data_IF_329854172196
#
_entry.id   IF_329854172196
#
_cell.length_a   1.000
_cell.length_b   1.000
_cell.length_c   1.000
_cell.angle_alpha   90.00
_cell.angle_beta   90.00
_cell.angle_gamma   90.00
#
_symmetry.space_group_name_H-M   'P 1'
#
loop_
_entity.id
_entity.type
_entity.pdbx_description
1 polymer ?
#
# COMPACT_ATOMS: atom_id res chain seq x y z
N UNK A 1 -91.76 -24.50 57.61
CA UNK A 1 -90.79 -24.73 56.55
C UNK A 1 -89.69 -23.55 56.01
N UNK A 2 -90.14 -22.46 56.45
CA UNK A 2 -89.50 -21.46 55.71
C UNK A 2 -87.65 -21.19 56.23
N UNK A 3 -87.42 -21.69 57.44
CA UNK A 3 -85.90 -21.34 57.67
C UNK A 3 -84.76 -22.56 57.06
N UNK A 4 -85.24 -23.28 56.75
CA UNK A 4 -84.93 -24.94 56.50
C UNK A 4 -84.36 -24.30 55.09
N UNK A 5 -85.38 -23.66 53.99
CA UNK A 5 -84.48 -23.58 52.56
C UNK A 5 -83.49 -22.60 52.59
N UNK A 6 -84.06 -21.29 53.55
CA UNK A 6 -82.56 -20.38 53.70
C UNK A 6 -81.36 -20.87 54.39
N UNK A 7 -81.35 -21.91 55.29
CA UNK A 7 -80.55 -22.65 55.39
C UNK A 7 -79.43 -23.47 54.30
N UNK A 8 -79.82 -23.68 53.77
CA UNK A 8 -79.36 -24.76 52.58
C UNK A 8 -79.01 -23.83 51.25
N UNK A 9 -79.46 -22.72 50.86
CA UNK A 9 -79.14 -21.66 50.19
C UNK A 9 -77.93 -21.05 50.61
N UNK A 10 -77.68 -20.76 51.67
CA UNK A 10 -76.77 -19.92 52.33
C UNK A 10 -75.40 -21.06 52.06
N UNK A 11 -75.59 -22.42 52.54
CA UNK A 11 -74.70 -23.14 52.31
C UNK A 11 -74.26 -23.84 50.78
N UNK A 12 -74.92 -23.83 49.70
CA UNK A 12 -74.90 -23.96 48.53
C UNK A 12 -74.10 -22.52 47.95
N UNK A 13 -74.69 -21.41 48.30
CA UNK A 13 -73.65 -20.22 47.84
C UNK A 13 -72.03 -19.92 48.77
N UNK A 14 -71.61 -20.95 49.79
CA UNK A 14 -70.50 -20.60 50.61
C UNK A 14 -69.80 -21.94 49.98
N UNK A 15 -70.43 -23.23 49.20
CA UNK A 15 -69.93 -24.27 48.34
C UNK A 15 -69.48 -23.56 47.32
N UNK A 16 -70.45 -22.84 46.89
CA UNK A 16 -70.28 -22.39 45.44
C UNK A 16 -69.32 -21.01 45.51
N UNK A 17 -68.61 -20.35 46.31
CA UNK A 17 -67.77 -19.46 46.41
C UNK A 17 -66.33 -20.06 46.94
N UNK A 18 -66.37 -21.21 48.01
CA UNK A 18 -65.58 -21.73 48.04
C UNK A 18 -65.07 -22.85 46.89
N UNK A 19 -65.67 -23.33 45.58
CA UNK A 19 -65.44 -23.59 44.82
C UNK A 19 -64.68 -22.61 44.00
N UNK A 20 -65.51 -21.41 43.41
CA UNK A 20 -64.64 -20.76 42.94
C UNK A 20 -63.51 -19.89 43.22
N UNK A 21 -63.17 -20.29 44.45
CA UNK A 21 -62.48 -18.97 45.38
C UNK A 21 -60.52 -20.60 45.15
N UNK A 22 -61.25 -21.77 45.08
CA UNK A 22 -60.39 -22.88 45.19
C UNK A 22 -59.93 -22.89 43.93
N UNK A 23 -60.61 -22.56 43.09
CA UNK A 23 -60.25 -22.60 41.19
C UNK A 23 -59.63 -21.21 41.12
N UNK A 24 -59.60 -19.91 42.02
CA UNK A 24 -58.72 -19.01 41.22
C UNK A 24 -57.40 -19.06 42.69
N UNK A 25 -57.26 -19.77 43.43
CA UNK A 25 -56.09 -19.69 44.45
C UNK A 25 -55.29 -21.18 43.70
N UNK A 26 -56.06 -22.29 42.71
CA UNK A 26 -54.95 -23.34 42.53
C UNK A 26 -54.16 -22.87 41.59
N UNK A 27 -53.10 -23.70 42.26
CA UNK A 27 -51.64 -22.91 41.23
C UNK A 27 -51.72 -23.74 40.21
N UNK A 28 -51.85 -22.53 39.27
CA UNK A 28 -52.12 -22.93 37.58
C UNK A 28 -50.25 -23.73 37.70
N UNK A 29 -50.21 -24.93 37.43
CA UNK A 29 -48.84 -25.86 37.19
C UNK A 29 -48.95 -25.16 35.33
N UNK A 30 -48.41 -24.24 35.47
CA UNK A 30 -48.17 -23.53 33.99
C UNK A 30 -46.95 -24.75 33.62
N UNK A 31 -47.44 -26.02 32.86
CA UNK A 31 -46.65 -26.62 32.07
C UNK A 31 -45.70 -25.89 31.60
N UNK A 32 -44.48 -25.96 31.91
CA UNK A 32 -43.14 -25.58 30.61
C UNK A 32 -43.01 -26.32 30.17
N UNK A 33 -43.75 -26.15 28.83
CA UNK A 33 -43.80 -26.21 27.44
C UNK A 33 -42.20 -26.79 27.52
N UNK A 34 -41.62 -28.27 27.65
CA UNK A 34 -40.55 -28.65 27.01
C UNK A 34 -40.74 -28.05 25.18
N UNK A 35 -39.83 -27.00 24.92
CA UNK A 35 -39.80 -26.91 23.47
C UNK A 35 -39.15 -27.81 23.13
N UNK A 36 -39.78 -28.97 22.33
CA UNK A 36 -38.88 -29.97 22.04
C UNK A 36 -38.39 -29.83 20.17
N UNK A 37 -38.03 -28.24 20.65
CA UNK A 37 -36.99 -27.46 19.20
C UNK A 37 -36.21 -28.68 18.51
N UNK A 38 -36.26 -28.76 16.73
CA UNK A 38 -35.12 -29.57 16.54
C UNK A 38 -33.87 -29.16 16.87
N UNK A 39 -32.83 -29.37 17.20
CA UNK A 39 -31.93 -28.63 17.53
C UNK A 39 -31.38 -28.16 16.28
N UNK A 40 -30.86 -26.58 15.92
CA UNK A 40 -30.40 -26.05 15.35
C UNK A 40 -29.04 -26.18 14.59
N UNK A 41 -28.97 -26.42 13.30
CA UNK A 41 -27.71 -27.21 12.36
C UNK A 41 -26.77 -25.51 12.63
N UNK A 42 -25.49 -25.96 13.28
CA UNK A 42 -24.84 -24.56 13.21
C UNK A 42 -23.30 -24.73 12.98
N UNK A 43 -22.11 -23.97 12.31
CA UNK A 43 -21.03 -24.41 12.49
C UNK A 43 -20.85 -23.68 13.54
N UNK A 44 -19.16 -23.74 13.88
CA UNK A 44 -18.34 -23.43 15.31
C UNK A 44 -17.16 -22.88 14.78
N UNK A 45 -16.29 -22.18 15.04
CA UNK A 45 -15.05 -21.89 15.33
C UNK A 45 -14.54 -21.84 16.70
N UNK A 46 -12.98 -22.00 17.30
CA UNK A 46 -12.90 -21.86 18.40
C UNK A 46 -12.16 -20.52 18.18
N UNK A 47 -12.04 -19.85 19.51
CA UNK A 47 -11.63 -18.32 19.73
C UNK A 47 -10.07 -18.83 20.18
N UNK A 48 -9.19 -18.13 19.15
CA UNK A 48 -8.00 -19.00 18.98
C UNK A 48 -6.69 -17.14 19.44
N UNK A 49 -5.38 -18.13 20.10
CA UNK A 49 -4.80 -16.91 20.61
C UNK A 49 -3.67 -16.47 19.41
N UNK A 50 -3.44 -15.32 18.55
CA UNK A 50 -2.87 -15.31 17.54
C UNK A 50 -2.43 -13.76 17.55
N UNK A 51 -0.76 -13.71 16.95
CA UNK A 51 -0.44 -11.97 16.35
C UNK A 51 -1.05 -11.85 15.20
N UNK A 52 -1.45 -10.71 15.32
CA UNK A 52 -2.36 -9.67 14.39
C UNK A 52 -2.00 -8.91 14.34
N UNK A 53 -1.24 -8.93 12.73
CA UNK A 53 -0.72 -7.31 11.47
C UNK A 53 -1.71 -6.48 12.01
N UNK A 54 -1.59 -4.96 12.07
CA UNK A 54 -2.89 -3.50 12.33
C UNK A 54 -2.08 -2.87 11.34
N UNK A 55 -3.45 -3.04 10.06
CA UNK A 55 -3.14 -2.35 8.60
C UNK A 55 -3.32 -1.13 8.93
N UNK A 56 -3.42 0.36 8.18
CA UNK A 56 -3.68 1.04 7.97
C UNK A 56 -4.41 1.12 6.32
N UNK A 57 -4.88 0.94 5.90
CA UNK A 57 -5.34 1.05 4.77
C UNK A 57 -5.73 2.54 3.88
N UNK A 58 -5.05 2.94 2.89
CA UNK A 58 -5.74 3.71 1.71
C UNK A 58 -5.14 3.85 0.42
N UNK A 59 -5.82 4.53 -0.40
CA UNK A 59 -5.14 4.33 -1.65
C UNK A 59 -4.30 5.49 -1.98
N UNK A 60 -3.56 4.81 -2.89
CA UNK A 60 -2.33 5.05 -2.99
C UNK A 60 -1.70 5.75 -4.56
N UNK A 61 -0.77 6.60 -5.19
CA UNK A 61 -0.81 7.20 -6.49
C UNK A 61 0.70 6.32 -6.61
N UNK A 62 1.10 5.79 -7.57
CA UNK A 62 2.64 5.81 -7.75
C UNK A 62 3.18 6.85 -8.30
N UNK A 63 4.16 6.43 -8.02
CA UNK A 63 5.41 7.40 -8.57
C UNK A 63 6.68 7.26 -8.88
N UNK A 64 7.31 7.80 -10.32
CA UNK A 64 8.62 7.42 -10.42
C UNK A 64 9.41 7.75 -9.25
N UNK A 65 10.66 6.91 -8.92
CA UNK A 65 11.87 7.27 -8.36
C UNK A 65 12.25 8.59 -8.70
N UNK A 66 12.52 8.83 -9.98
CA UNK A 66 13.64 9.85 -10.64
C UNK A 66 12.74 9.48 -11.86
N UNK A 67 12.49 11.08 -12.28
CA UNK A 67 11.67 11.66 -13.77
C UNK A 67 12.37 12.82 -14.22
N UNK A 68 13.00 13.07 -15.37
CA UNK A 68 13.74 13.60 -16.61
C UNK A 68 13.55 13.88 -17.81
N UNK A 69 12.96 15.31 -17.67
CA UNK A 69 12.74 15.51 -18.90
C UNK A 69 14.13 15.90 -20.03
N UNK A 70 14.48 15.53 -21.17
CA UNK A 70 15.88 15.56 -21.77
C UNK A 70 15.64 16.72 -22.38
N UNK A 71 16.03 17.64 -22.35
CA UNK A 71 16.18 18.84 -23.17
C UNK A 71 17.44 19.16 -23.87
N UNK A 72 17.44 19.72 -25.01
CA UNK A 72 19.25 20.39 -25.70
C UNK A 72 19.22 21.75 -25.20
N UNK A 73 20.43 21.80 -25.20
CA UNK A 73 20.77 23.14 -24.28
C UNK A 73 21.36 23.91 -24.70
N UNK A 74 21.25 23.48 -26.31
CA UNK A 74 21.94 24.54 -27.65
C UNK A 74 21.14 24.22 -28.59
N UNK A 75 20.80 25.17 -29.70
CA UNK A 75 20.02 25.20 -30.84
C UNK A 75 20.51 24.38 -32.37
N UNK A 76 19.94 23.63 -33.12
CA UNK A 76 20.58 23.61 -34.03
C UNK A 76 19.92 22.28 -34.82
N UNK A 77 19.93 21.37 -35.53
CA UNK A 77 19.28 20.68 -36.53
C UNK A 77 19.63 19.29 -35.80
N UNK A 78 18.84 18.09 -35.29
CA UNK A 78 19.26 17.03 -34.87
C UNK A 78 19.26 16.29 -35.86
N UNK A 79 20.66 15.46 -36.00
CA UNK A 79 21.06 14.86 -37.15
C UNK A 79 20.66 13.22 -36.83
N UNK A 80 20.90 13.17 -35.85
CA UNK A 80 20.67 11.76 -34.77
C UNK A 80 20.34 11.25 -34.18
N UNK A 81 19.26 10.14 -33.69
CA UNK A 81 18.89 9.24 -32.47
C UNK A 81 19.43 8.37 -32.46
N UNK A 82 20.05 7.89 -31.34
CA UNK A 82 20.25 6.22 -30.80
C UNK A 82 19.76 5.54 -29.67
N UNK A 83 18.58 5.48 -30.05
CA UNK A 83 17.52 4.66 -28.94
C UNK A 83 16.26 4.64 -29.53
N UNK A 84 15.47 3.22 -28.79
CA UNK A 84 14.09 3.19 -29.23
C UNK A 84 13.05 3.85 -27.52
N UNK A 85 12.28 4.08 -28.67
CA UNK A 85 11.20 4.28 -27.23
C UNK A 85 10.79 2.73 -26.33
N UNK A 86 10.80 3.12 -25.27
CA UNK A 86 10.65 2.49 -23.84
C UNK A 86 12.01 1.51 -23.66
N UNK A 87 13.04 2.04 -24.00
CA UNK A 87 14.45 1.61 -24.07
C UNK A 87 15.10 1.40 -22.44
N UNK A 88 15.35 0.89 -22.23
CA UNK A 88 16.29 1.32 -20.61
C UNK A 88 17.95 1.78 -21.35
N UNK A 89 17.86 2.91 -20.52
CA UNK A 89 19.25 3.87 -20.75
C UNK A 89 19.52 3.41 -19.87
N UNK A 90 21.48 3.52 -19.60
CA UNK A 90 22.00 3.97 -18.56
C UNK A 90 22.70 5.60 -18.61
N UNK A 91 22.70 6.08 -17.40
CA UNK A 91 23.34 7.38 -17.06
C UNK A 91 24.85 8.05 -17.96
N UNK A 92 24.78 8.81 -18.75
CA UNK A 92 25.73 8.96 -19.66
C UNK A 92 25.78 8.53 -21.52
N UNK A 93 24.86 7.09 -21.13
CA UNK A 93 24.36 6.86 -22.57
C UNK A 93 24.46 8.09 -24.02
N UNK A 94 24.97 7.75 -24.82
CA UNK A 94 24.49 9.02 -26.23
C UNK A 94 22.62 9.05 -26.22
N UNK A 95 22.06 9.58 -26.35
CA UNK A 95 21.00 9.12 -26.92
C UNK A 95 20.38 10.66 -28.42
N UNK A 96 21.22 11.25 -28.32
CA UNK A 96 20.80 11.95 -30.07
C UNK A 96 22.03 12.86 -30.38
N UNK A 97 21.62 13.65 -31.56
CA UNK A 97 23.16 14.25 -31.51
C UNK A 97 22.71 15.51 -32.06
N UNK A 98 22.82 16.77 -32.24
CA UNK A 98 22.74 18.17 -32.84
C UNK A 98 23.98 18.64 -33.61
N UNK A 99 23.75 18.84 -34.93
CA UNK A 99 24.95 18.94 -36.05
C UNK A 99 25.77 20.23 -34.93
N UNK A 100 27.39 19.00 -35.23
CA UNK A 100 28.77 19.53 -34.24
C UNK A 100 29.05 20.47 -34.82
N UNK A 101 28.83 20.46 -36.47
CA UNK A 101 29.76 21.40 -37.22
C UNK A 101 30.06 22.82 -37.61
N UNK A 102 29.13 23.30 -36.68
CA UNK A 102 28.92 25.12 -36.30
C UNK A 102 29.82 25.15 -35.13
N UNK A 103 29.52 24.39 -34.14
CA UNK A 103 30.53 24.71 -32.44
C UNK A 103 31.48 23.86 -33.06
N UNK A 104 32.05 23.04 -33.70
CA UNK A 104 33.28 22.94 -34.03
C UNK A 104 34.23 24.17 -34.48
N UNK A 105 33.65 24.66 -35.50
CA UNK A 105 34.15 25.83 -36.36
C UNK A 105 34.38 26.60 -35.10
N UNK A 106 33.75 27.15 -34.36
CA UNK A 106 33.91 28.15 -33.15
C UNK A 106 34.89 27.75 -32.53
N UNK A 107 34.90 26.49 -31.76
CA UNK A 107 35.86 26.15 -31.12
C UNK A 107 37.17 26.12 -31.76
N UNK A 108 37.82 25.74 -33.12
CA UNK A 108 38.47 26.07 -33.36
C UNK A 108 39.15 27.41 -33.89
N UNK A 109 38.45 28.31 -34.16
CA UNK A 109 38.18 29.76 -34.06
C UNK A 109 38.57 30.13 -32.74
N UNK A 110 38.45 29.68 -31.54
CA UNK A 110 38.76 30.52 -30.45
C UNK A 110 40.51 29.30 -30.44
N UNK A 111 40.72 28.40 -30.55
CA UNK A 111 42.26 28.12 -30.65
C UNK A 111 43.01 28.39 -31.63
N UNK A 112 42.60 29.21 -32.94
CA UNK A 112 43.43 29.78 -33.69
C UNK A 112 43.80 30.90 -32.92
N UNK A 113 42.53 31.59 -32.28
CA UNK A 113 43.03 33.04 -31.76
C UNK A 113 43.70 33.29 -30.33
N UNK A 114 43.80 31.78 -29.38
CA UNK A 114 44.36 31.72 -28.74
C UNK A 114 46.09 31.45 -28.80
N UNK A 115 46.42 30.40 -29.67
CA UNK A 115 47.81 30.27 -30.60
C UNK A 115 48.29 31.37 -30.88
N UNK A 116 47.51 32.52 -31.47
CA UNK A 116 48.24 34.11 -31.83
C UNK A 116 48.74 34.73 -30.75
N UNK A 117 48.01 34.49 -29.60
CA UNK A 117 47.99 35.55 -28.68
C UNK A 117 49.35 34.95 -27.55
N UNK A 118 49.09 33.99 -27.26
CA UNK A 118 49.99 33.09 -27.01
C UNK A 118 51.73 33.49 -27.71
N UNK A 119 51.57 33.08 -28.82
CA UNK A 119 52.90 33.85 -29.79
C UNK A 119 53.05 35.37 -29.61
N UNK A 120 52.09 36.21 -28.88
CA UNK A 120 52.59 37.67 -28.98
C UNK A 120 52.97 37.98 -27.51
N UNK A 121 52.48 37.21 -26.70
CA UNK A 121 52.57 37.48 -24.96
C UNK A 121 54.46 36.66 -24.90
N UNK A 122 54.59 35.13 -25.56
CA UNK A 122 56.14 34.85 -26.05
C UNK A 122 57.53 35.85 -26.20
N UNK A 123 56.52 36.62 -27.96
CA UNK A 123 57.60 37.83 -28.14
C UNK A 123 57.64 38.86 -26.91
N UNK A 124 56.76 39.17 -26.08
CA UNK A 124 56.59 40.12 -25.04
C UNK A 124 57.51 39.83 -24.05
N UNK A 125 57.57 38.58 -23.69
CA UNK A 125 58.52 37.85 -22.42
C UNK A 125 59.98 37.93 -22.85
N UNK A 126 59.93 37.23 -24.44
CA UNK A 126 61.30 38.00 -24.58
C UNK A 126 61.98 39.11 -25.26
N UNK A 127 61.28 40.37 -25.40
CA UNK A 127 61.56 41.85 -25.13
C UNK A 127 61.75 42.13 -23.54
N UNK A 128 60.83 41.52 -22.60
CA UNK A 128 60.97 42.27 -21.11
C UNK A 128 62.69 41.68 -21.05
N UNK A 129 62.84 39.99 -21.30
CA UNK A 129 64.59 39.53 -20.78
C UNK A 129 65.00 40.15 -21.48
N UNK A 130 65.03 40.77 -22.50
CA UNK A 130 66.46 41.44 -23.41
C UNK A 130 66.58 43.16 -22.51
N UNK A 131 65.30 43.58 -21.99
CA UNK A 131 65.38 44.81 -21.29
C UNK A 131 65.87 44.95 -20.03
N UNK A 132 65.46 43.88 -19.70
CA UNK A 132 66.09 43.59 -18.14
C UNK A 132 67.99 43.66 -18.23
N UNK A 133 68.18 42.87 -19.23
CA UNK A 133 70.01 42.69 -19.19
C UNK A 133 70.55 44.03 -20.07
N UNK A 134 69.47 44.77 -20.41
CA UNK A 134 69.93 46.05 -20.61
C UNK A 134 70.51 46.98 -19.75
N UNK A 135 69.29 47.29 -19.26
CA UNK A 135 68.60 47.79 -17.42
C UNK A 135 70.40 47.27 -16.71
N UNK A 136 70.72 46.11 -16.45
CA UNK A 136 71.81 45.85 -15.94
C UNK A 136 73.33 46.63 -16.51
N UNK A 137 73.08 46.93 -17.48
CA UNK A 137 74.31 47.11 -18.52
C UNK A 137 74.48 48.61 -18.45
N UNK A 138 73.37 49.73 -17.41
CA UNK A 138 72.88 50.73 -17.97
C UNK A 138 73.14 51.04 -19.25
N UNK A 139 72.38 50.30 -20.29
CA UNK A 139 72.31 51.02 -21.58
C UNK A 139 70.51 51.19 -22.08
N UNK A 140 69.81 50.42 -20.97
CA UNK A 140 68.40 51.19 -21.24
C UNK A 140 67.73 51.75 -19.33
N UNK A 141 66.48 52.50 -19.46
CA UNK A 141 65.57 52.74 -18.18
C UNK A 141 65.19 51.76 -17.80
N UNK A 142 65.29 51.71 -16.15
CA UNK A 142 63.93 51.19 -15.27
C UNK A 142 62.50 51.62 -15.95
N UNK A 143 62.17 52.57 -16.03
CA UNK A 143 60.71 52.90 -16.67
C UNK A 143 60.60 51.63 -18.22
N UNK A 144 61.28 51.49 -19.29
CA UNK A 144 61.40 51.10 -20.33
C UNK A 144 61.36 49.38 -19.75
N UNK A 145 61.78 49.09 -18.56
CA UNK A 145 62.14 47.52 -18.20
C UNK A 145 60.32 47.04 -17.65
N UNK A 146 59.87 48.67 -16.86
CA UNK A 146 58.60 48.95 -15.85
C UNK A 146 57.20 48.88 -17.58
N UNK A 147 57.72 49.35 -18.26
CA UNK A 147 56.92 49.28 -19.34
C UNK A 147 56.69 48.36 -20.64
N UNK A 148 57.86 47.34 -20.58
CA UNK A 148 57.62 46.19 -20.62
C UNK A 148 56.71 45.22 -19.85
N UNK A 149 57.07 45.40 -18.59
CA UNK A 149 56.77 44.63 -17.47
C UNK A 149 54.70 43.99 -17.50
N UNK A 150 54.71 45.58 -17.91
CA UNK A 150 53.19 46.09 -17.78
C UNK A 150 52.50 45.05 -19.04
N UNK A 151 53.15 45.15 -19.95
CA UNK A 151 52.58 44.99 -21.46
C UNK A 151 52.68 43.11 -21.28
N UNK A 152 53.42 42.58 -20.69
CA UNK A 152 53.53 41.07 -20.54
C UNK A 152 52.40 40.73 -19.62
N UNK A 153 52.03 42.03 -18.66
CA UNK A 153 51.32 41.56 -17.66
C UNK A 153 49.60 41.42 -18.62
N UNK A 154 49.62 42.53 -19.27
CA UNK A 154 48.29 42.68 -20.40
C UNK A 154 48.24 41.59 -21.44
N UNK A 155 49.14 41.14 -22.20
CA UNK A 155 48.96 40.25 -22.93
C UNK A 155 48.89 38.63 -22.09
N UNK A 156 49.35 38.33 -21.02
CA UNK A 156 49.06 37.81 -20.33
C UNK A 156 47.82 36.97 -19.71
N UNK A 157 47.21 38.86 -19.57
CA UNK A 157 45.97 38.59 -19.18
C UNK A 157 44.63 38.24 -20.82
N UNK A 158 44.89 38.73 -21.75
CA UNK A 158 44.60 38.26 -22.39
C UNK A 158 44.76 36.96 -23.20
N UNK A 159 45.68 35.96 -23.24
CA UNK A 159 45.58 34.87 -23.13
C UNK A 159 44.71 33.92 -22.24
N UNK A 160 44.87 34.81 -20.50
CA UNK A 160 43.75 33.79 -19.94
C UNK A 160 42.09 34.33 -20.17
N UNK A 161 42.18 34.98 -20.91
CA UNK A 161 40.73 35.41 -21.55
C UNK A 161 40.31 34.13 -22.89
N UNK A 162 41.46 34.45 -23.94
CA UNK A 162 41.25 33.34 -24.90
C UNK A 162 41.28 31.68 -24.29
N UNK A 163 41.83 31.30 -23.38
CA UNK A 163 41.58 30.14 -22.55
C UNK A 163 40.01 30.02 -21.95
N UNK A 164 39.56 30.93 -21.92
CA UNK A 164 38.01 30.70 -21.45
C UNK A 164 37.26 31.20 -22.15
N UNK A 165 37.72 31.37 -23.14
CA UNK A 165 36.99 31.68 -24.87
C UNK A 165 36.82 30.11 -25.28
N UNK A 166 38.22 29.39 -25.41
CA UNK A 166 38.48 27.81 -25.91
C UNK A 166 37.35 27.43 -24.89
N UNK A 167 37.04 27.35 -23.77
CA UNK A 167 36.66 26.50 -22.61
C UNK A 167 35.03 26.77 -22.75
N UNK A 168 34.69 27.74 -23.03
CA UNK A 168 32.95 28.07 -23.53
C UNK A 168 32.74 27.58 -24.58
N UNK A 169 33.49 27.31 -25.55
CA UNK A 169 33.45 26.92 -26.98
C UNK A 169 33.52 25.32 -26.85
N UNK A 170 34.12 24.93 -26.29
CA UNK A 170 34.67 23.50 -25.72
C UNK A 170 33.52 23.27 -25.12
N UNK A 171 32.29 23.71 -24.45
CA UNK A 171 30.97 23.02 -23.17
C UNK A 171 30.22 23.24 -24.53
N UNK A 172 29.77 24.02 -25.17
CA UNK A 172 28.95 24.68 -26.05
C UNK A 172 29.04 22.58 -27.22
N UNK A 173 30.05 23.00 -27.34
CA UNK A 173 30.48 21.22 -28.49
C UNK A 173 30.01 20.38 -27.70
N UNK A 174 30.61 20.22 -26.32
CA UNK A 174 29.89 19.09 -25.85
C UNK A 174 28.73 19.20 -25.81
N UNK A 175 27.64 19.93 -25.37
CA UNK A 175 26.03 20.02 -25.46
C UNK A 175 25.24 19.18 -26.92
N UNK A 176 26.62 19.54 -28.04
CA UNK A 176 26.04 18.72 -29.26
C UNK A 176 25.50 17.21 -28.92
N UNK A 177 26.19 16.53 -28.23
CA UNK A 177 25.56 15.20 -27.76
C UNK A 177 25.20 15.08 -27.08
N UNK A 178 23.88 14.98 -26.74
CA UNK A 178 22.82 14.68 -25.92
C UNK A 178 22.89 13.57 -25.06
N UNK A 179 23.33 13.60 -23.65
CA UNK A 179 23.24 12.36 -22.86
C UNK A 179 22.11 12.34 -21.79
N UNK A 180 21.73 10.62 -21.54
CA UNK A 180 20.83 10.37 -20.35
C UNK A 180 21.47 10.96 -19.12
N UNK A 181 20.95 11.74 -18.33
CA UNK A 181 21.38 13.08 -17.22
C UNK A 181 21.06 11.59 -16.23
N UNK A 182 20.18 10.64 -16.07
CA UNK A 182 19.88 9.90 -15.28
C UNK A 182 19.53 8.20 -16.20
N UNK A 183 20.18 7.01 -15.05
CA UNK A 183 19.40 5.55 -15.59
C UNK A 183 18.13 5.73 -15.39
N UNK A 184 17.47 4.87 -16.73
CA UNK A 184 15.95 4.77 -16.50
C UNK A 184 15.15 4.34 -17.96
N UNK A 185 14.09 4.47 -18.08
CA UNK A 185 13.26 3.22 -18.91
C UNK A 185 12.94 4.95 -19.69
N UNK A 186 13.48 4.79 -21.49
CA UNK A 186 12.76 5.92 -21.92
C UNK A 186 11.35 6.13 -22.29
N UNK A 187 10.46 7.13 -22.35
CA UNK A 187 9.45 7.30 -23.29
C UNK A 187 9.15 7.46 -24.65
N UNK A 188 7.98 8.32 -25.00
CA UNK A 188 8.00 8.65 -26.34
C UNK A 188 8.56 9.29 -26.84
N UNK A 189 9.58 9.22 -27.94
CA UNK A 189 10.41 10.26 -28.75
C UNK A 189 9.15 11.54 -28.66
N UNK A 190 9.82 12.88 -28.76
CA UNK A 190 9.34 14.21 -28.63
C UNK A 190 9.23 14.95 -30.61
N UNK A 191 10.24 14.71 -30.51
CA UNK A 191 11.07 15.23 -31.80
C UNK A 191 12.14 14.32 -32.91
N UNK A 192 11.99 14.00 -33.96
CA UNK A 192 12.93 13.20 -34.92
C UNK A 192 13.91 14.26 -35.11
N UNK A 193 14.87 12.87 -36.00
CA UNK A 193 15.85 13.38 -36.49
C UNK A 193 16.01 14.36 -37.75
N UNK A 194 16.36 15.24 -38.33
CA UNK A 194 15.90 16.40 -39.30
C UNK A 194 15.12 17.72 -38.57
N UNK A 195 14.44 17.34 -37.46
CA UNK A 195 13.97 19.15 -36.84
C UNK A 195 15.08 19.88 -36.10
N UNK A 196 15.01 20.92 -36.45
CA UNK A 196 15.84 21.70 -35.34
C UNK A 196 15.01 21.82 -33.99
N UNK A 197 16.17 21.84 -32.80
CA UNK A 197 16.04 21.97 -31.66
C UNK A 197 16.46 23.14 -31.20
N UNK A 198 16.03 23.93 -29.48
CA UNK A 198 16.42 24.91 -29.23
C UNK A 198 15.82 24.40 -27.33
N UNK A 199 16.74 25.33 -26.78
CA UNK A 199 16.72 25.17 -25.72
C UNK A 199 15.21 25.89 -25.17
N UNK A 200 14.51 25.16 -24.21
CA UNK A 200 13.38 25.73 -23.75
C UNK A 200 11.94 24.88 -24.72
N UNK A 201 12.77 23.60 -25.34
CA UNK A 201 11.32 22.89 -26.12
C UNK A 201 10.58 22.22 -25.04
N UNK A 202 9.33 22.85 -25.38
CA UNK A 202 7.95 22.85 -24.20
C UNK A 202 8.00 21.20 -23.31
N UNK A 203 8.17 20.52 -24.66
CA UNK A 203 8.19 18.98 -24.19
C UNK A 203 9.82 17.95 -24.19
N UNK A 204 10.56 18.61 -24.29
CA UNK A 204 11.77 18.43 -24.47
C UNK A 204 12.09 17.26 -25.56
N UNK A 205 13.19 16.19 -25.50
CA UNK A 205 13.42 15.22 -27.05
C UNK A 205 12.44 13.91 -26.29
N UNK A 206 12.86 13.58 -24.63
CA UNK A 206 12.61 12.40 -23.94
C UNK A 206 12.38 12.30 -22.97
N UNK A 207 11.67 11.67 -22.43
CA UNK A 207 11.16 11.66 -20.68
C UNK A 207 12.07 10.13 -19.72
N UNK A 208 12.95 10.56 -19.42
CA UNK A 208 13.24 9.32 -18.75
C UNK A 208 13.04 9.11 -17.08
N UNK A 209 12.43 7.64 -17.18
CA UNK A 209 12.13 7.42 -16.00
C UNK A 209 12.54 6.37 -15.27
N UNK A 210 13.12 6.70 -14.22
CA UNK A 210 13.36 5.58 -13.10
C UNK A 210 12.23 4.49 -12.21
N UNK A 211 12.05 3.33 -13.30
CA UNK A 211 10.98 2.30 -12.14
C UNK A 211 11.60 1.50 -11.42
N UNK A 212 13.09 1.08 -11.07
CA UNK A 212 13.07 0.55 -10.15
C UNK A 212 14.49 1.37 -9.67
N UNK A 213 13.80 1.38 -7.88
CA UNK A 213 12.85 1.24 -7.43
C UNK A 213 11.70 2.19 -7.75
N UNK A 214 10.41 2.09 -7.14
CA UNK A 214 9.05 3.14 -7.83
C UNK A 214 9.01 3.64 -5.91
N UNK A 215 8.16 5.02 -6.67
CA UNK A 215 7.55 5.11 -5.04
C UNK A 215 5.68 5.30 -5.27
N UNK A 216 5.40 4.72 -4.16
CA UNK A 216 4.20 4.87 -4.03
C UNK A 216 3.26 5.95 -2.50
N UNK A 217 2.78 7.19 -3.35
CA UNK A 217 2.34 8.07 -2.37
C UNK A 217 0.87 7.96 -2.45
N UNK A 218 0.45 7.99 -0.83
CA UNK A 218 -0.94 7.93 -0.09
C UNK A 218 -1.18 8.82 1.22
N UNK A 219 -2.25 9.07 1.26
CA UNK A 219 -2.63 9.76 2.20
C UNK A 219 -3.59 9.32 3.29
N UNK A 220 -2.99 9.56 4.59
CA UNK A 220 -3.86 9.11 5.97
C UNK A 220 -4.16 10.19 6.84
N UNK A 221 -5.73 10.32 7.40
CA UNK A 221 -6.11 11.11 8.31
C UNK A 221 -4.63 11.57 9.26
N UNK A 222 -5.13 12.84 9.93
CA UNK A 222 -4.22 12.53 10.78
C UNK A 222 -4.42 12.56 12.40
N UNK A 223 -5.46 11.52 12.37
CA UNK A 223 -5.45 11.12 13.75
C UNK A 223 -5.03 9.47 13.53
N UNK A 224 -4.29 9.71 12.29
CA UNK A 224 -3.32 8.17 12.43
C UNK A 224 -2.06 8.88 12.96
N UNK A 225 -1.99 10.11 12.79
CA UNK A 225 -0.08 10.88 12.77
C UNK A 225 0.73 10.04 14.19
N UNK A 226 0.02 9.75 15.34
CA UNK A 226 0.69 9.18 16.75
C UNK A 226 1.06 7.58 16.19
N UNK A 227 0.07 6.90 15.71
CA UNK A 227 0.15 5.27 15.70
C UNK A 227 1.62 5.13 14.41
N UNK A 228 1.18 6.42 13.16
CA UNK A 228 2.24 6.40 12.17
C UNK A 228 4.04 6.41 12.83
N UNK A 229 3.76 7.14 13.45
CA UNK A 229 4.98 7.93 14.29
C UNK A 229 5.74 6.99 15.11
N UNK A 230 4.67 6.07 16.04
CA UNK A 230 5.23 5.10 17.10
C UNK A 230 6.07 3.83 15.95
N UNK A 231 5.49 3.29 15.00
CA UNK A 231 5.35 2.81 14.22
C UNK A 231 6.86 2.99 13.76
N UNK A 232 7.51 4.15 13.38
CA UNK A 232 8.32 4.58 12.44
C UNK A 232 9.33 4.22 13.86
N UNK A 233 9.12 4.85 15.24
CA UNK A 233 10.17 5.14 16.17
C UNK A 233 10.61 3.08 16.32
N UNK A 234 9.71 2.51 15.94
CA UNK A 234 10.21 0.93 16.39
C UNK A 234 11.08 0.33 15.01
N UNK A 235 10.58 0.45 14.01
CA UNK A 235 11.39 -0.07 12.72
C UNK A 235 10.73 0.55 11.56
N UNK A 236 11.49 0.44 10.46
CA UNK A 236 11.08 0.85 9.15
C UNK A 236 9.71 0.34 8.72
N UNK A 237 8.35 0.94 9.14
CA UNK A 237 6.99 0.14 8.51
C UNK A 237 6.79 -0.53 7.13
N UNK A 238 6.57 -1.82 7.27
CA UNK A 238 6.24 -2.69 5.88
C UNK A 238 4.85 -2.20 5.24
N UNK A 239 5.19 -1.65 4.39
CA UNK A 239 3.86 -1.32 3.13
C UNK A 239 3.53 -2.45 2.19
N UNK A 240 2.33 -2.48 2.07
CA UNK A 240 1.71 -4.25 0.90
C UNK A 240 1.41 -3.23 -0.20
N UNK A 241 1.56 -3.45 -1.12
CA UNK A 241 0.39 -3.11 -2.36
C UNK A 241 -0.78 -3.92 -2.68
N UNK A 242 -1.93 -3.83 -3.29
CA UNK A 242 -2.21 -4.91 -3.40
C UNK A 242 -3.38 -4.38 -4.57
N UNK A 243 -3.93 -5.31 -5.41
CA UNK A 243 -4.45 -5.07 -6.41
C UNK A 243 -6.10 -4.46 -6.24
N UNK A 244 -6.77 -3.55 -6.25
CA UNK A 244 -7.48 -3.17 -6.14
C UNK A 244 -8.76 -3.39 -7.21
N UNK A 245 -9.51 -4.76 -6.50
CA UNK A 245 -10.66 -5.20 -7.16
C UNK A 245 -11.66 -5.33 -6.02
N UNK A 246 -13.45 -5.08 -6.64
CA UNK A 246 -14.14 -5.39 -5.99
C UNK A 246 -14.98 -7.01 -6.67
N UNK A 247 -14.47 -7.69 -5.63
CA UNK A 247 -14.86 -8.95 -5.63
C UNK A 247 -14.10 -10.46 -5.69
N UNK A 248 -12.60 -9.65 -5.47
CA UNK A 248 -11.43 -10.81 -5.93
C UNK A 248 -10.96 -10.86 -4.99
N UNK A 249 -10.08 -11.70 -4.02
CA UNK A 249 -8.98 -11.84 -3.02
C UNK A 249 -8.14 -10.57 -3.78
N UNK A 250 -7.98 -9.65 -2.51
CA UNK A 250 -6.48 -8.66 -2.80
C UNK A 250 -5.48 -9.27 -3.12
N UNK A 251 -4.63 -9.58 -4.04
CA UNK A 251 -3.66 -10.12 -4.21
C UNK A 251 -2.43 -8.69 -3.92
N UNK A 252 -1.40 -9.80 -3.36
CA UNK A 252 -0.29 -8.83 -3.10
C UNK A 252 0.28 -8.32 -4.59
N UNK A 253 0.72 -6.92 -4.60
CA UNK A 253 1.55 -6.79 -6.11
C UNK A 253 3.37 -6.97 -5.52
N UNK A 254 3.32 -5.98 -4.39
CA UNK A 254 4.88 -6.06 -3.90
C UNK A 254 5.02 -5.17 -2.84
N UNK A 255 5.89 -5.35 -1.91
CA UNK A 255 6.04 -5.34 -0.70
C UNK A 255 7.47 -3.89 -0.81
N UNK A 256 7.00 -2.89 0.45
CA UNK A 256 7.60 -1.61 -0.02
C UNK A 256 8.10 -1.37 1.64
N UNK A 257 8.80 -0.42 2.10
CA UNK A 257 8.60 0.42 3.29
C UNK A 257 8.38 1.92 2.83
N UNK A 258 8.30 2.39 4.65
CA UNK A 258 7.86 3.61 4.25
C UNK A 258 8.96 4.53 4.26
N UNK A 259 9.69 5.25 3.33
CA UNK A 259 10.45 5.75 3.19
C UNK A 259 10.46 7.44 3.72
N UNK A 260 9.07 8.09 3.52
CA UNK A 260 8.70 9.42 3.96
C UNK A 260 7.77 9.31 4.78
N UNK A 261 7.67 10.23 5.85
CA UNK A 261 6.18 10.86 6.60
C UNK A 261 6.53 12.47 6.13
N UNK A 262 5.67 13.05 5.43
CA UNK A 262 5.71 14.59 4.97
C UNK A 262 5.99 15.31 6.43
N UNK A 263 6.59 16.52 6.53
CA UNK A 263 6.48 17.47 7.39
C UNK A 263 5.01 18.13 8.02
N UNK A 264 4.28 18.14 6.72
CA UNK A 264 2.80 19.16 6.55
C UNK A 264 1.79 17.82 6.64
N UNK A 265 0.50 18.37 7.49
CA UNK A 265 -0.57 17.78 7.28
C UNK A 265 -1.29 19.35 6.25
N UNK A 266 -1.85 18.36 5.27
CA UNK A 266 -2.90 18.58 4.09
C UNK A 266 -3.92 19.53 5.22
N UNK A 267 -4.18 21.12 5.17
CA UNK A 267 -5.14 21.85 5.67
C UNK A 267 -6.68 21.74 5.16
N UNK A 268 -6.81 21.45 4.16
CA UNK A 268 -7.71 21.71 3.41
C UNK A 268 -8.61 20.14 3.29
N UNK A 269 -7.44 19.23 3.62
CA UNK A 269 -8.21 17.29 3.87
C UNK A 269 -7.77 16.94 4.80
N UNK A 270 -7.05 17.88 6.22
CA UNK A 270 -6.60 17.25 7.54
C UNK A 270 -6.06 15.97 7.08
N UNK A 271 -5.19 15.68 6.21
CA UNK A 271 -4.41 14.21 5.98
C UNK A 271 -3.24 14.93 5.81
N UNK A 272 -2.10 13.45 6.18
CA UNK A 272 -0.62 13.58 6.25
C UNK A 272 -0.42 12.66 4.42
N UNK A 273 0.60 13.15 4.63
CA UNK A 273 1.20 12.57 3.02
C UNK A 273 2.53 11.66 3.19
N UNK A 274 1.93 10.36 3.04
CA UNK A 274 2.94 9.20 2.90
C UNK A 274 3.99 8.56 1.89
N UNK A 275 5.54 8.45 1.98
CA UNK A 275 6.04 8.06 0.45
C UNK A 275 6.54 6.66 1.15
N UNK A 276 6.33 5.85 0.19
CA UNK A 276 6.45 4.40 0.47
C UNK A 276 7.68 3.93 -0.52
N UNK A 277 8.51 3.59 -0.58
CA UNK A 277 9.57 2.91 -1.75
C UNK A 277 9.48 1.61 -2.01
N UNK A 278 9.29 0.98 -2.84
CA UNK A 278 9.23 -0.61 -3.54
C UNK A 278 10.13 -0.82 -4.49
N UNK A 279 10.64 -1.87 -4.50
CA UNK A 279 11.42 -2.54 -5.26
C UNK A 279 11.27 -2.74 -7.14
N UNK A 280 10.00 -2.93 -7.06
CA UNK A 280 9.22 -3.36 -8.43
C UNK A 280 9.79 -4.08 -9.01
N UNK A 281 10.55 -5.50 -9.08
CA UNK A 281 11.58 -6.39 -9.73
C UNK A 281 10.23 -6.49 -11.24
N UNK A 282 9.03 -6.94 -10.84
CA UNK A 282 7.87 -7.28 -11.91
C UNK A 282 7.93 -6.43 -13.02
N UNK A 283 8.39 -5.03 -12.78
CA UNK A 283 7.68 -3.72 -13.51
C UNK A 283 6.11 -3.27 -13.50
N UNK A 284 5.52 -4.78 -11.78
CA UNK A 284 3.87 -4.06 -12.60
C UNK A 284 3.58 -3.26 -11.79
N UNK A 285 4.01 -2.25 -11.00
CA UNK A 285 3.76 -1.06 -10.56
C UNK A 285 4.42 0.01 -12.06
N UNK A 286 2.96 0.70 -12.22
CA UNK A 286 3.57 1.94 -13.21
C UNK A 286 3.51 3.46 -12.71
N UNK A 287 4.07 4.90 -13.11
CA UNK A 287 3.75 5.49 -12.69
C UNK A 287 2.37 6.17 -13.17
N UNK A 288 1.63 6.70 -12.27
CA UNK A 288 -0.02 6.95 -12.47
C UNK A 288 -0.77 6.34 -12.08
N UNK A 289 -0.12 5.01 -11.88
CA UNK A 289 -1.01 3.90 -11.92
C UNK A 289 -1.99 3.90 -10.26
N UNK A 290 -3.49 3.61 -9.85
CA UNK A 290 -4.00 4.11 -8.24
C UNK A 290 -3.90 2.22 -7.71
N UNK A 291 -3.26 2.44 -6.85
CA UNK A 291 -3.13 1.17 -5.59
C UNK A 291 -3.28 1.41 -4.75
N UNK A 292 -4.56 -0.05 -3.92
CA UNK A 292 -3.95 0.20 -2.21
C UNK A 292 -3.51 -0.59 -1.62
N UNK A 293 -3.21 0.86 -0.82
CA UNK A 293 -2.17 0.56 0.27
C UNK A 293 -2.20 -0.07 1.44
N UNK A 294 -1.94 -0.69 2.48
CA UNK A 294 -1.48 -1.65 3.61
C UNK A 294 -0.49 -1.17 4.13
N UNK A 295 -0.41 -0.28 5.35
CA UNK A 295 0.72 -0.10 6.02
C UNK A 295 1.13 -0.92 7.42
N UNK A 296 1.51 -1.42 7.74
CA UNK A 296 2.04 -2.32 9.12
C UNK A 296 2.48 -1.12 9.78
N UNK A 297 1.30 -1.06 11.32
CA UNK A 297 1.55 -0.07 11.96
C UNK A 297 2.09 -0.82 13.38
N UNK A 298 1.28 -1.65 13.60
CA UNK A 298 2.00 -2.77 14.98
C UNK A 298 1.01 -3.93 14.92
N UNK A 299 1.81 -5.20 15.18
CA UNK A 299 1.11 -6.49 15.82
C UNK A 299 0.59 -6.38 17.35
N UNK A 300 -0.79 -6.96 17.47
CA UNK A 300 -1.47 -7.54 18.79
C UNK A 300 -0.89 -8.81 18.83
N UNK A 301 0.05 -8.69 19.90
CA UNK A 301 0.65 -10.41 19.85
C UNK A 301 -0.34 -11.05 21.32
N UNK A 302 -0.29 -12.01 20.63
CA UNK A 302 -1.38 -13.35 21.84
C UNK A 302 -2.65 -12.61 21.29
N UNK A 303 -3.53 -11.61 20.85
CA UNK A 303 -4.47 -11.25 20.89
C UNK A 303 -5.82 -12.24 20.46
N UNK A 304 -6.68 -12.74 21.30
CA UNK A 304 -7.90 -13.61 20.52
C UNK A 304 -8.24 -13.12 20.14
N UNK A 305 -8.44 -14.00 18.64
CA UNK A 305 -9.38 -13.77 17.86
C UNK A 305 -10.16 -14.50 17.40
N UNK A 306 -10.90 -14.40 16.61
CA UNK A 306 -12.53 -15.39 16.15
C UNK A 306 -12.57 -14.82 14.81
N UNK A 307 -13.25 -15.49 13.78
CA UNK A 307 -13.15 -15.31 12.03
C UNK A 307 -14.89 -14.35 12.39
N UNK A 308 -14.72 -12.98 11.71
CA UNK A 308 -15.29 -12.12 11.71
C UNK A 308 -17.28 -12.61 11.33
N UNK A 309 -17.02 -13.25 10.61
CA UNK A 309 -18.54 -13.71 10.71
C UNK A 309 -18.98 -14.50 11.98
N UNK A 310 -18.57 -14.54 13.12
CA UNK A 310 -19.18 -15.07 14.17
C UNK A 310 -19.41 -13.89 15.49
N UNK A 311 -18.98 -12.54 15.06
CA UNK A 311 -19.35 -11.27 15.38
C UNK A 311 -20.55 -10.97 14.85
N UNK A 312 -21.56 -10.58 15.45
CA UNK A 312 -22.68 -9.95 15.43
C UNK A 312 -22.65 -8.60 16.08
N UNK A 313 -23.76 -7.63 15.73
CA UNK A 313 -24.56 -6.58 15.94
C UNK A 313 -25.57 -6.61 16.70
N UNK A 314 -25.88 -6.42 17.67
CA UNK A 314 -27.32 -6.51 19.01
C UNK A 314 -27.58 -5.25 19.25
N UNK A 315 -28.95 -4.76 19.65
CA UNK A 315 -29.45 -3.05 20.08
C UNK A 315 -28.01 -2.73 21.22
N UNK A 316 -27.61 -3.54 22.35
CA UNK A 316 -26.36 -3.08 23.14
C UNK A 316 -25.53 -3.48 22.97
N UNK A 317 -25.00 -3.76 21.21
CA UNK A 317 -23.40 -3.74 21.05
C UNK A 317 -23.22 -4.93 20.40
N UNK A 318 -21.74 -4.80 19.68
CA UNK A 318 -21.15 -6.16 19.24
C UNK A 318 -21.53 -7.04 20.69
N UNK A 319 -22.00 -8.52 19.70
CA UNK A 319 -21.92 -9.72 21.24
C UNK A 319 -20.97 -11.36 19.74
N UNK A 320 -21.30 -12.34 20.75
CA UNK A 320 -21.21 -13.54 19.65
C UNK A 320 -21.95 -14.52 20.18
N UNK A 321 -22.72 -15.45 19.68
CA UNK A 321 -23.08 -16.90 20.42
C UNK A 321 -22.16 -17.84 20.71
N UNK A 322 -21.41 -18.12 22.12
CA UNK A 322 -20.87 -18.95 22.57
C UNK A 322 -21.82 -20.27 22.80
N UNK A 323 -21.02 -21.16 22.38
CA UNK A 323 -21.56 -22.63 22.44
C UNK A 323 -20.94 -23.41 23.95
N UNK A 324 -21.99 -23.59 24.69
CA UNK A 324 -21.56 -24.53 26.26
C UNK A 324 -22.19 -25.69 25.85
N UNK A 325 -21.56 -26.56 26.33
CA UNK A 325 -22.42 -28.20 26.85
C UNK A 325 -23.58 -27.55 27.75
N UNK A 326 -24.95 -28.59 26.76
CA UNK A 326 -26.08 -28.39 27.18
C UNK A 326 -25.91 -29.74 28.59
N UNK A 327 -26.05 -29.37 29.55
CA UNK A 327 -26.47 -30.39 30.57
C UNK A 327 -27.09 -31.62 30.04
N UNK A 328 -27.08 -32.90 30.03
CA UNK A 328 -27.77 -34.05 29.92
C UNK A 328 -29.21 -34.07 30.60
N UNK A 329 -30.60 -34.02 29.29
CA UNK A 329 -31.48 -33.97 31.08
C UNK A 329 -31.61 -35.57 31.53
N UNK A 330 -32.11 -35.55 32.61
CA UNK A 330 -32.14 -36.53 33.49
C UNK A 330 -33.06 -37.68 32.60
N UNK A 331 -32.12 -38.79 32.36
CA UNK A 331 -32.73 -40.09 31.75
C UNK A 331 -33.90 -40.65 33.02
N UNK A 332 -35.48 -40.25 32.18
CA UNK A 332 -36.50 -40.83 33.41
C UNK A 332 -36.38 -42.25 32.27
N UNK A 333 -35.86 -43.23 33.40
CA UNK A 333 -36.55 -44.53 33.33
C UNK A 333 -37.49 -44.85 33.44
N UNK A 334 -38.70 -44.96 32.24
CA UNK A 334 -39.92 -45.35 32.12
C UNK A 334 -40.04 -46.68 30.83
N UNK A 335 -40.30 -47.48 31.98
CA UNK A 335 -39.89 -48.76 30.75
C UNK A 335 -40.58 -48.92 30.23
N UNK A 336 -40.38 -49.67 28.94
CA UNK A 336 -40.86 -50.62 27.85
C UNK A 336 -39.51 -51.11 27.11
N UNK A 337 -39.04 -52.99 27.28
CA UNK A 337 -38.14 -53.22 26.36
C UNK A 337 -39.02 -53.45 24.80
N UNK A 338 -38.76 -52.80 23.52
CA UNK A 338 -38.39 -52.61 22.39
C UNK A 338 -37.58 -53.52 21.93
N UNK A 339 -36.79 -54.62 21.53
CA UNK A 339 -36.14 -55.27 20.42
C UNK A 339 -36.22 -54.51 19.14
N UNK A 340 -35.20 -53.69 18.77
CA UNK A 340 -34.99 -53.16 17.06
C UNK A 340 -34.02 -53.40 17.33
N UNK A 341 -33.01 -54.41 16.51
CA UNK A 341 -31.76 -54.11 16.36
C UNK A 341 -31.44 -53.47 14.91
N UNK A 342 -31.02 -52.19 15.33
CA UNK A 342 -31.04 -50.88 14.18
C UNK A 342 -29.44 -50.47 14.93
N UNK A 343 -28.32 -49.62 13.88
CA UNK A 343 -27.42 -49.20 14.45
C UNK A 343 -27.60 -48.07 14.99
N UNK A 344 -27.56 -48.07 16.07
CA UNK A 344 -28.14 -46.57 17.07
C UNK A 344 -26.88 -45.76 16.48
N UNK A 345 -27.76 -44.40 15.55
CA UNK A 345 -26.80 -43.44 15.26
C UNK A 345 -25.99 -42.87 16.80
N UNK A 346 -25.01 -42.70 16.57
CA UNK A 346 -24.34 -41.60 17.49
C UNK A 346 -24.64 -40.34 17.76
N UNK A 347 -24.71 -40.86 19.52
CA UNK A 347 -25.40 -39.57 20.52
C UNK A 347 -25.20 -38.23 19.82
N UNK A 348 -25.97 -37.68 18.81
CA UNK A 348 -25.87 -36.08 18.66
C UNK A 348 -25.71 -35.03 19.86
N UNK A 349 -24.13 -34.83 19.90
CA UNK A 349 -24.54 -33.95 21.44
C UNK A 349 -24.56 -32.88 21.30
N UNK A 350 -25.54 -32.69 21.92
CA UNK A 350 -26.59 -31.26 22.12
C UNK A 350 -25.72 -30.03 22.76
N UNK A 351 -26.05 -29.41 22.20
CA UNK A 351 -25.57 -27.97 23.00
C UNK A 351 -26.17 -26.71 22.96
N UNK A 352 -26.24 -25.95 24.18
CA UNK A 352 -26.96 -24.61 23.65
C UNK A 352 -25.90 -23.62 24.01
N UNK A 353 -26.82 -22.38 22.94
CA UNK A 353 -25.71 -21.50 22.91
C UNK A 353 -26.12 -20.42 23.59
N UNK A 354 -24.98 -19.34 24.46
CA UNK A 354 -25.38 -18.03 25.16
C UNK A 354 -25.04 -16.89 24.36
N UNK A 355 -26.10 -15.79 24.29
CA UNK A 355 -25.04 -14.39 24.04
C UNK A 355 -24.21 -13.67 24.62
N UNK A 356 -23.15 -13.38 24.71
CA UNK A 356 -22.04 -13.53 25.12
C UNK A 356 -21.89 -11.91 24.34
N UNK A 357 -21.89 -10.96 25.24
CA UNK A 357 -21.33 -9.26 24.68
C UNK A 357 -19.73 -9.36 24.91
N UNK A 358 -19.60 -8.72 23.75
CA UNK A 358 -17.59 -8.63 23.53
C UNK A 358 -17.26 -7.09 23.15
N UNK A 359 -16.20 -6.78 23.41
CA UNK A 359 -15.84 -5.33 22.79
C UNK A 359 -14.39 -6.19 22.13
N UNK A 360 -15.07 -5.23 21.17
CA UNK A 360 -13.99 -5.55 19.76
C UNK A 360 -12.68 -4.69 19.53
N UNK A 361 -11.58 -4.98 19.39
CA UNK A 361 -10.56 -4.29 18.81
C UNK A 361 -10.49 -4.24 17.50
N UNK A 362 -9.03 -4.60 16.91
CA UNK A 362 -9.05 -4.70 15.06
C UNK A 362 -9.77 -5.54 14.62
N UNK A 363 -10.83 -4.91 13.47
CA UNK A 363 -11.57 -5.66 12.97
C UNK A 363 -10.75 -5.37 11.63
N UNK A 364 -10.75 -6.66 10.73
CA UNK A 364 -10.62 -7.13 9.56
C UNK A 364 -11.62 -7.76 8.84
N UNK A 365 -11.51 -8.14 6.92
CA UNK A 365 -12.57 -9.10 6.90
C UNK A 365 -12.66 -10.37 7.00
N UNK A 366 -11.40 -11.18 7.26
CA UNK A 366 -11.27 -12.19 7.97
C UNK A 366 -11.48 -12.79 9.18
N UNK A 367 -10.96 -11.94 10.22
CA UNK A 367 -11.16 -12.04 11.47
C UNK A 367 -11.26 -10.58 12.36
N UNK A 368 -12.09 -11.00 13.87
CA UNK A 368 -12.17 -9.86 14.62
C UNK A 368 -10.80 -10.29 15.95
N UNK A 369 -10.46 -9.41 16.57
CA UNK A 369 -9.91 -8.85 17.74
C UNK A 369 -10.84 -9.21 18.66
N UNK A 370 -10.67 -9.64 19.67
CA UNK A 370 -11.35 -9.56 20.92
C UNK A 370 -10.66 -9.11 21.99
N UNK A 371 -11.05 -7.62 22.61
CA UNK A 371 -10.29 -6.95 23.98
C UNK A 371 -10.74 -7.93 25.17
N UNK A 372 -12.06 -8.03 25.21
CA UNK A 372 -12.96 -8.99 26.33
C UNK A 372 -14.24 -9.69 25.66
N UNK A 373 -14.30 -10.82 26.76
CA UNK A 373 -15.72 -11.25 26.30
C UNK A 373 -15.52 -12.61 26.30
N UNK A 374 -13.92 -12.84 25.72
CA UNK A 374 -14.08 -14.34 25.64
C UNK A 374 -12.75 -14.49 26.13
N UNK A 375 -12.45 -16.31 26.18
CA UNK A 375 -11.21 -16.78 26.70
C UNK A 375 -10.70 -17.43 25.36
N UNK A 376 -9.78 -17.94 25.36
CA UNK A 376 -9.01 -19.55 24.38
C UNK A 376 -9.48 -20.45 24.66
N UNK A 377 -10.07 -21.02 23.43
CA UNK A 377 -11.15 -22.41 23.32
C UNK A 377 -12.45 -21.83 23.41
N UNK A 378 -12.85 -20.89 23.69
CA UNK A 378 -14.49 -20.44 23.31
C UNK A 378 -14.70 -20.98 22.13
N UNK A 379 -15.99 -21.31 22.03
CA UNK A 379 -16.47 -21.37 20.97
C UNK A 379 -17.49 -21.08 20.57
N UNK A 380 -17.17 -20.02 19.31
CA UNK A 380 -17.94 -19.27 18.67
C UNK A 380 -19.40 -19.53 17.43
N UNK A 381 -20.00 -19.28 17.25
CA UNK A 381 -20.84 -19.43 15.88
C UNK A 381 -20.39 -18.94 14.88
N UNK A 382 -20.26 -19.52 13.87
CA UNK A 382 -20.04 -19.22 12.75
C UNK A 382 -20.75 -19.12 11.65
N UNK A 383 -21.74 -20.01 11.40
CA UNK A 383 -22.87 -20.10 10.78
C UNK A 383 -24.20 -21.06 11.37
N UNK A 384 -25.21 -20.31 10.58
CA UNK A 384 -26.54 -21.17 11.59
C UNK A 384 -27.22 -19.72 12.37
N UNK A 385 -26.18 -18.87 12.65
CA UNK A 385 -26.76 -17.83 13.47
C UNK A 385 -28.20 -17.20 13.24
N UNK A 386 -28.90 -16.81 12.34
CA UNK A 386 -30.02 -15.72 11.86
C UNK A 386 -31.39 -16.53 13.06
N UNK A 387 -31.46 -17.82 13.24
CA UNK A 387 -32.43 -18.42 14.16
C UNK A 387 -31.93 -18.67 15.40
N UNK A 388 -30.97 -18.17 15.80
CA UNK A 388 -30.62 -18.62 17.26
C UNK A 388 -31.28 -16.99 18.13
N UNK A 389 -31.70 -17.56 19.31
CA UNK A 389 -31.81 -16.87 20.70
C UNK A 389 -31.66 -16.96 21.51
N UNK A 390 -31.09 -16.51 22.52
CA UNK A 390 -30.10 -17.06 23.94
C UNK A 390 -30.81 -18.39 24.26
N UNK A 391 -29.96 -18.97 24.72
CA UNK A 391 -30.20 -20.62 25.09
C UNK A 391 -31.00 -21.62 24.25
N UNK A 392 -30.81 -21.09 23.12
CA UNK A 392 -31.13 -22.15 21.95
C UNK A 392 -30.54 -23.56 22.00
N UNK A 393 -31.24 -24.86 21.38
CA UNK A 393 -29.89 -26.07 21.82
C UNK A 393 -29.71 -25.91 19.86
N UNK A 394 -28.33 -26.47 20.17
CA UNK A 394 -28.12 -26.40 18.62
C UNK A 394 -27.36 -27.99 18.50
N UNK A 395 -26.83 -28.17 17.47
CA UNK A 395 -25.83 -29.16 16.87
C UNK A 395 -25.02 -28.80 16.07
N UNK A 396 -23.39 -29.17 16.44
CA UNK A 396 -22.64 -29.03 15.79
C UNK A 396 -22.69 -29.67 14.57
N UNK A 397 -22.52 -28.87 13.25
CA UNK A 397 -22.33 -29.18 11.70
C UNK A 397 -20.69 -29.18 11.21
N UNK A 398 -19.95 -29.95 10.37
CA UNK A 398 -18.45 -29.59 10.39
C UNK A 398 -19.24 -29.02 8.83
N UNK A 399 -17.92 -27.98 8.98
CA UNK A 399 -17.97 -26.84 7.54
C UNK A 399 -18.28 -27.75 6.19
N UNK A 400 -19.21 -27.18 5.22
CA UNK A 400 -19.22 -28.44 4.13
C UNK A 400 -18.18 -28.42 3.18
N UNK A 401 -17.32 -29.24 3.01
CA UNK A 401 -15.95 -29.40 2.22
C UNK A 401 -16.89 -28.45 1.49
N UNK A 402 -15.96 -27.06 0.74
CA UNK A 402 -16.04 -26.43 -0.97
C UNK A 402 -15.66 -27.93 -1.33
N UNK A 403 -16.55 -28.39 -2.64
CA UNK A 403 -15.93 -28.92 -3.78
C UNK A 403 -14.54 -28.04 -4.27
N UNK A 404 -13.04 -28.68 -4.24
CA UNK A 404 -12.24 -28.26 -5.18
C UNK A 404 -12.48 -28.45 -6.03
N UNK A 405 -12.33 -27.53 -7.23
CA UNK A 405 -12.43 -27.10 -8.39
C UNK A 405 -11.89 -28.48 -9.08
N UNK A 406 -12.71 -29.87 -8.97
CA UNK A 406 -12.35 -31.10 -10.06
C UNK A 406 -12.48 -30.55 -10.75
N UNK A 407 -11.03 -30.69 -11.82
CA UNK A 407 -10.70 -30.84 -13.42
C UNK A 407 -12.39 -31.02 -14.28
N UNK A 408 -12.35 -30.15 -15.26
CA UNK A 408 -13.44 -30.28 -16.37
C UNK A 408 -13.12 -31.15 -16.54
N UNK A 409 -13.51 -32.58 -17.14
CA UNK A 409 -13.08 -33.28 -18.25
C UNK A 409 -12.84 -32.52 -19.57
N UNK A 410 -11.48 -32.96 -20.49
CA UNK A 410 -10.72 -32.37 -21.41
C UNK A 410 -12.17 -32.78 -22.44
N UNK A 411 -12.61 -31.67 -22.78
CA UNK A 411 -13.55 -31.90 -24.11
C UNK A 411 -12.59 -32.68 -25.60
N UNK A 412 -13.07 -33.73 -26.23
CA UNK A 412 -12.80 -34.90 -27.21
C UNK A 412 -12.64 -33.90 -28.42
N UNK A 413 -11.53 -33.98 -29.20
CA UNK A 413 -11.13 -32.99 -30.39
C UNK A 413 -11.85 -33.07 -31.19
N UNK A 414 -12.91 -32.11 -31.70
CA UNK A 414 -13.44 -31.92 -32.79
C UNK A 414 -12.54 -32.24 -33.75
N UNK A 415 -12.63 -33.50 -34.46
CA UNK A 415 -12.09 -33.67 -36.08
C UNK A 415 -13.07 -33.14 -36.75
N UNK A 416 -12.54 -32.07 -36.95
CA UNK A 416 -12.98 -31.52 -38.66
C UNK A 416 -11.63 -31.73 -39.96
N UNK A 417 -12.10 -32.79 -41.01
CA UNK A 417 -11.45 -32.66 -41.85
C UNK A 417 -12.19 -32.16 -42.95
N UNK A 418 -11.07 -32.03 -43.98
CA UNK A 418 -11.29 -31.53 -45.79
C UNK A 418 -11.05 -29.73 -45.39
#
# INVERSE_FOLDING_TARGET
MRHKRRLLLVAVIILLVGIVFYRLVAPSHVRRAAFTGVPIPITVADAVRRNVPIYLEALGTVQAYRSVVVQPMISGPMIFVDFHEGQNVTKGQLLARIDPRPYQATLNQALAKLAQDQAVLAEARVNLRRYEMLVKKHYASEQQTTDQAAAVAEDAAIVKQDEAGVESAQTNLSYTAIRAPISGRTGILQVDAGNIVSPGLANGIVLITTLRPIYVVFSLPQQNLSEVQQALHSQLPRVLVTTGGTGAPSAVIDHGVLAVLDNQISASTGTLTLKARFPNPALTLWPGAFVNVRLKVRTDHGAIVVPSVAVRQGPTGPFVYLVTRAASPPVTHGGVPRHQTGKRPATARIYKVIERPVTLGYSSASVDVIRAGLVVGDRVVTAGGSRLHDGAIVRIVPPARTPSPSSRPASPPSRFGR
#
